data_IF_511238360803
#
_entry.id   IF_511238360803
#
_cell.length_a   1.000
_cell.length_b   1.000
_cell.length_c   1.000
_cell.angle_alpha   90.00
_cell.angle_beta   90.00
_cell.angle_gamma   90.00
#
_symmetry.space_group_name_H-M   'P 1'
#
loop_
_entity.id
_entity.type
_entity.pdbx_description
1 polymer ?
#
# COMPACT_ATOMS: atom_id res chain seq x y z
N UNK A 1 11.18 1.34 -29.03
CA UNK A 1 11.50 0.16 -28.25
C UNK A 1 10.48 -0.65 -27.36
N UNK A 2 10.38 -1.62 -27.41
CA UNK A 2 9.30 -2.13 -27.09
C UNK A 2 9.43 -2.15 -25.31
N UNK A 3 8.47 -1.52 -24.80
CA UNK A 3 8.16 -1.74 -23.42
C UNK A 3 7.04 -2.76 -22.98
N UNK A 4 7.26 -3.68 -23.12
CA UNK A 4 6.49 -4.71 -23.01
C UNK A 4 6.61 -5.35 -21.75
N UNK A 5 7.27 -5.40 -20.49
CA UNK A 5 7.74 -5.83 -19.18
C UNK A 5 7.10 -4.75 -18.29
N UNK A 6 7.58 -3.06 -19.14
CA UNK A 6 6.72 -2.20 -18.22
C UNK A 6 5.17 -1.89 -18.14
N UNK A 7 4.52 -2.02 -19.49
CA UNK A 7 3.45 -2.56 -19.71
C UNK A 7 2.18 -3.45 -18.43
N UNK A 8 2.71 -4.55 -19.18
CA UNK A 8 2.59 -5.67 -18.02
C UNK A 8 2.86 -5.07 -16.78
N UNK A 9 3.84 -5.10 -15.81
CA UNK A 9 3.62 -4.68 -14.77
C UNK A 9 2.48 -3.29 -14.42
N UNK A 10 2.91 -2.73 -15.09
CA UNK A 10 1.61 -1.61 -15.09
C UNK A 10 0.59 -2.43 -14.70
N UNK A 11 0.11 -2.77 -15.71
CA UNK A 11 -1.21 -3.99 -16.14
C UNK A 11 -1.97 -4.11 -14.61
N UNK A 12 -0.87 -4.91 -13.81
CA UNK A 12 -1.02 -5.90 -12.85
C UNK A 12 -1.25 -5.07 -11.90
N UNK A 13 -0.15 -3.80 -11.69
CA UNK A 13 0.14 -2.55 -10.74
C UNK A 13 -1.49 -2.32 -10.58
N UNK A 14 -2.07 -1.92 -11.55
CA UNK A 14 -3.55 -1.21 -11.85
C UNK A 14 -4.76 -1.92 -11.44
N UNK A 15 -4.69 -3.23 -11.57
CA UNK A 15 -5.58 -4.42 -11.79
C UNK A 15 -5.73 -4.53 -10.36
N UNK A 16 -4.36 -4.45 -9.52
CA UNK A 16 -4.61 -4.98 -7.92
C UNK A 16 -5.12 -3.59 -7.17
N UNK A 17 -5.05 -2.70 -7.29
CA UNK A 17 -4.98 -1.58 -7.14
C UNK A 17 -6.78 -1.50 -7.55
N UNK A 18 -7.13 -1.65 -8.30
CA UNK A 18 -8.65 -1.44 -8.86
C UNK A 18 -9.18 -2.56 -7.22
N UNK A 19 -8.86 -3.63 -7.57
CA UNK A 19 -9.28 -4.85 -6.98
C UNK A 19 -9.44 -4.59 -5.23
N UNK A 20 -8.27 -3.88 -4.92
CA UNK A 20 -8.06 -3.09 -3.62
C UNK A 20 -9.34 -2.45 -3.16
N UNK A 21 -9.22 -1.52 -4.14
CA UNK A 21 -10.09 0.26 -3.40
C UNK A 21 -11.81 -0.77 -3.89
N UNK A 22 -11.96 -1.40 -4.45
CA UNK A 22 -13.31 -2.44 -4.79
C UNK A 22 -13.59 -3.28 -3.54
N UNK A 23 -13.03 -4.00 -3.05
CA UNK A 23 -12.85 -5.02 -1.86
C UNK A 23 -12.92 -3.55 -0.75
N UNK A 24 -12.12 -2.30 -0.61
CA UNK A 24 -12.73 -1.71 0.58
C UNK A 24 -13.89 -1.10 0.58
N UNK A 25 -14.73 -1.08 -0.50
CA UNK A 25 -16.32 -0.93 -0.61
C UNK A 25 -17.10 -1.08 0.45
N UNK A 26 -17.59 -0.58 1.10
CA UNK A 26 -18.53 -0.59 2.30
C UNK A 26 -17.93 -0.72 3.45
N UNK A 27 -16.63 -0.62 3.56
CA UNK A 27 -15.85 -0.27 4.55
C UNK A 27 -16.22 1.05 5.61
N UNK A 28 -16.78 1.09 6.94
CA UNK A 28 -17.07 2.09 7.14
C UNK A 28 -15.65 2.58 8.41
N UNK A 29 -15.90 3.93 8.87
CA UNK A 29 -14.95 3.64 10.36
C UNK A 29 -14.95 2.46 11.58
N UNK A 30 -16.38 2.29 11.67
CA UNK A 30 -17.08 1.10 12.77
C UNK A 30 -16.03 -0.15 12.10
N UNK A 31 -16.30 -0.49 11.04
CA UNK A 31 -15.91 -1.91 10.37
C UNK A 31 -14.27 -1.78 10.44
N UNK A 32 -13.83 -0.75 9.86
CA UNK A 32 -12.58 -0.74 9.61
C UNK A 32 -11.97 -0.89 11.13
N UNK A 33 -12.03 -0.29 11.98
CA UNK A 33 -11.38 -0.50 13.37
C UNK A 33 -12.19 -1.61 14.32
N UNK A 34 -13.29 -2.37 13.76
CA UNK A 34 -13.25 -3.90 14.37
C UNK A 34 -12.02 -4.65 15.39
N UNK A 35 -11.68 -4.47 16.13
CA UNK A 35 -10.77 -5.59 16.56
C UNK A 35 -11.12 -6.88 16.74
N UNK A 36 -10.48 -7.66 15.70
CA UNK A 36 -10.83 -9.27 15.27
C UNK A 36 -10.34 -9.82 16.55
N UNK A 37 -10.57 -11.21 16.81
CA UNK A 37 -10.19 -12.02 17.92
C UNK A 37 -9.05 -12.05 17.35
N UNK A 38 -8.21 -12.97 18.61
CA UNK A 38 -7.11 -13.60 18.17
C UNK A 38 -5.40 -12.25 18.17
N UNK A 39 -5.15 -12.59 17.52
CA UNK A 39 -3.65 -11.70 16.98
C UNK A 39 -3.95 -11.21 15.29
N UNK A 40 -5.06 -11.29 15.16
CA UNK A 40 -5.16 -10.54 13.48
C UNK A 40 -5.19 -8.69 13.46
N UNK A 41 -4.84 -8.11 12.82
CA UNK A 41 -5.04 -6.87 12.93
C UNK A 41 -6.48 -6.30 12.55
N UNK A 42 -6.38 -4.84 13.04
CA UNK A 42 -8.05 -4.45 12.53
C UNK A 42 -7.84 -3.80 10.74
N UNK A 43 -9.03 -3.80 10.41
CA UNK A 43 -9.26 -3.62 8.26
C UNK A 43 -8.00 -1.98 8.46
N UNK A 44 -7.75 -1.06 9.54
CA UNK A 44 -7.61 0.13 9.35
C UNK A 44 -6.18 0.13 9.38
N UNK A 45 -5.52 -0.45 10.52
CA UNK A 45 -4.13 -0.74 10.53
C UNK A 45 -3.42 -1.61 9.47
N UNK A 46 -3.97 -2.82 8.81
CA UNK A 46 -3.61 -3.33 7.74
C UNK A 46 -3.68 -2.20 6.32
N UNK A 47 -4.74 -2.06 6.35
CA UNK A 47 -5.17 -0.66 4.90
C UNK A 47 -3.65 0.10 4.79
N UNK A 48 -3.78 0.98 6.06
CA UNK A 48 -2.81 2.15 5.93
C UNK A 48 -1.07 1.72 5.63
N UNK A 49 -1.18 -0.12 6.63
CA UNK A 49 0.07 -0.33 6.24
C UNK A 49 0.92 -0.17 4.81
N UNK A 50 -0.24 -0.65 4.10
CA UNK A 50 -0.30 -0.87 2.69
C UNK A 50 -0.04 0.14 1.92
N UNK A 51 -1.33 1.30 2.46
CA UNK A 51 -0.64 2.67 1.26
C UNK A 51 0.85 3.46 1.67
N UNK A 52 0.54 3.55 3.00
CA UNK A 52 1.89 3.86 3.73
C UNK A 52 3.08 3.79 3.13
N UNK A 53 3.20 2.48 3.04
CA UNK A 53 4.40 1.45 2.43
C UNK A 53 4.90 1.52 0.96
N UNK A 54 3.40 1.14 0.33
CA UNK A 54 3.28 1.92 -0.97
C UNK A 54 3.54 3.67 -1.41
N UNK A 55 3.62 4.63 -0.46
CA UNK A 55 3.75 5.72 -0.72
C UNK A 55 5.65 5.76 -0.60
N UNK A 56 5.79 5.39 0.72
CA UNK A 56 7.08 5.81 0.81
C UNK A 56 8.27 4.30 -0.48
N UNK A 57 7.81 3.72 -1.02
CA UNK A 57 8.43 2.78 -1.74
C UNK A 57 8.52 3.63 -2.84
N UNK A 58 7.98 3.76 -3.17
CA UNK A 58 7.49 4.66 -4.78
C UNK A 58 8.47 5.82 -4.95
N UNK A 59 8.51 6.92 -3.54
CA UNK A 59 9.34 7.99 -3.33
C UNK A 59 10.59 8.18 -3.19
N UNK A 60 10.81 7.03 -1.48
CA UNK A 60 12.03 7.28 -1.38
C UNK A 60 13.08 6.71 -2.04
N UNK A 61 12.50 5.43 -2.56
CA UNK A 61 13.33 4.27 -3.06
C UNK A 61 13.29 4.24 -4.82
N UNK A 62 12.42 4.59 -5.33
CA UNK A 62 12.34 4.48 -6.88
C UNK A 62 12.34 5.92 -7.26
N UNK A 63 11.40 6.62 -6.68
CA UNK A 63 11.30 8.38 -7.16
C UNK A 63 12.63 9.44 -6.81
N UNK A 64 13.18 8.91 -5.84
CA UNK A 64 14.57 9.17 -4.70
C UNK A 64 13.77 11.11 -4.41
N UNK A 65 12.55 11.36 -3.54
CA UNK A 65 11.69 12.38 -3.41
C UNK A 65 11.15 12.17 -2.14
N UNK A 66 10.63 13.10 -1.49
CA UNK A 66 9.61 12.90 -0.03
C UNK A 66 8.01 12.71 -0.83
N UNK A 67 8.11 11.50 0.15
CA UNK A 67 6.35 10.55 0.38
C UNK A 67 5.29 11.78 0.39
N UNK A 68 4.63 11.25 -0.11
CA UNK A 68 2.86 12.34 -0.33
C UNK A 68 2.56 12.73 1.42
N UNK A 69 2.67 11.38 2.00
CA UNK A 69 2.51 11.88 3.52
C UNK A 69 3.26 12.75 3.74
N UNK A 70 4.42 13.47 3.70
CA UNK A 70 5.27 14.48 4.06
C UNK A 70 5.17 15.36 3.59
N UNK A 71 4.71 15.89 2.07
CA UNK A 71 4.00 16.72 1.27
C UNK A 71 3.09 16.75 0.97
N UNK A 72 2.24 16.88 0.28
CA UNK A 72 1.22 17.20 -0.34
C UNK A 72 0.00 17.05 0.66
N UNK A 73 0.01 15.67 1.39
CA UNK A 73 -0.99 14.75 2.59
C UNK A 73 -0.63 14.79 4.01
N UNK A 74 0.59 15.90 3.90
CA UNK A 74 0.98 16.19 5.56
C UNK A 74 0.08 16.74 6.61
N UNK A 75 -0.33 16.21 7.51
CA UNK A 75 -1.06 16.30 8.34
C UNK A 75 -2.61 15.98 8.12
N UNK A 76 -2.91 15.61 6.45
CA UNK A 76 -4.01 15.37 5.69
C UNK A 76 -4.55 14.17 5.11
N UNK A 77 -3.22 12.74 5.78
CA UNK A 77 -3.56 11.56 4.98
C UNK A 77 -5.33 11.13 5.64
N UNK A 78 -5.60 11.62 6.81
CA UNK A 78 -7.07 10.78 7.19
C UNK A 78 -6.65 9.95 8.13
N UNK A 79 -5.04 9.45 8.69
CA UNK A 79 -4.97 8.72 9.71
C UNK A 79 -4.64 9.43 11.32
N UNK A 80 -4.69 8.49 11.84
CA UNK A 80 -4.59 9.60 13.56
C UNK A 80 -3.18 9.78 13.49
N UNK A 81 -2.25 8.59 12.79
CA UNK A 81 -0.61 8.71 12.90
C UNK A 81 0.10 8.39 11.81
N UNK A 82 0.97 8.56 11.22
CA UNK A 82 1.84 7.81 10.42
C UNK A 82 2.62 6.68 10.54
N UNK A 83 2.63 5.68 9.38
CA UNK A 83 3.49 4.30 9.82
C UNK A 83 4.65 4.85 10.70
N UNK A 84 4.90 4.21 12.01
CA UNK A 84 6.73 4.24 12.32
C UNK A 84 7.67 3.24 11.65
N UNK A 85 8.69 3.84 12.14
CA UNK A 85 10.04 3.06 11.46
C UNK A 85 10.35 2.11 12.61
N UNK A 86 10.13 2.39 13.65
CA UNK A 86 10.56 0.92 14.84
C UNK A 86 9.64 -0.15 14.67
N UNK A 87 10.13 -1.25 14.07
CA UNK A 87 9.67 -2.18 13.22
C UNK A 87 9.13 -3.53 14.65
N UNK A 88 10.02 -3.59 15.22
CA UNK A 88 9.90 -4.27 16.52
C UNK A 88 8.75 -4.15 17.80
N UNK A 89 9.03 -2.31 18.11
CA UNK A 89 7.69 -1.90 18.92
C UNK A 89 6.87 -1.46 18.58
N UNK A 90 7.11 -0.12 18.20
CA UNK A 90 6.20 0.67 17.91
C UNK A 90 5.42 0.41 16.70
N UNK A 91 5.45 -0.49 15.79
CA UNK A 91 4.79 -0.88 14.78
C UNK A 91 3.54 -1.75 15.12
N UNK A 92 4.30 -3.25 15.59
CA UNK A 92 3.09 -3.90 16.38
C UNK A 92 1.78 -2.81 16.65
N UNK A 93 2.06 -1.78 17.78
CA UNK A 93 0.85 -1.31 18.74
C UNK A 93 0.35 -0.60 17.36
N UNK A 94 1.21 0.06 16.54
CA UNK A 94 0.37 0.94 15.75
C UNK A 94 -0.37 0.18 14.66
N UNK A 95 -0.17 -0.95 13.91
CA UNK A 95 -1.31 -1.75 13.52
C UNK A 95 -2.68 -1.82 14.37
N UNK A 96 -2.53 -2.09 15.44
CA UNK A 96 -3.75 -2.17 15.88
C UNK A 96 -4.44 -0.88 16.62
N UNK A 97 -3.66 0.16 16.92
CA UNK A 97 -4.45 1.19 17.30
C UNK A 97 -4.59 2.64 16.26
N UNK A 98 -4.34 2.72 15.59
CA UNK A 98 -4.29 3.59 14.38
C UNK A 98 -5.61 3.43 14.24
N UNK A 99 -5.95 5.03 13.66
CA UNK A 99 -7.87 5.55 13.53
C UNK A 99 -7.59 6.05 12.21
N UNK A 100 -8.38 5.64 11.34
CA UNK A 100 -8.58 6.27 10.05
C UNK A 100 -10.39 7.18 9.68
N UNK A 101 -10.26 8.37 9.94
CA UNK A 101 -10.88 8.51 8.64
C UNK A 101 -11.09 7.83 7.26
N UNK A 102 -11.75 6.72 6.76
CA UNK A 102 -11.82 6.19 6.16
C UNK A 102 -11.75 6.59 4.61
N UNK A 103 -12.94 7.84 4.42
CA UNK A 103 -13.25 8.37 3.31
C UNK A 103 -11.94 9.09 3.38
N UNK A 104 -11.52 10.05 4.12
CA UNK A 104 -10.41 11.19 3.77
C UNK A 104 -9.11 10.12 3.08
N UNK A 105 -8.71 8.65 4.25
CA UNK A 105 -7.63 8.06 4.02
C UNK A 105 -8.05 7.29 2.13
N UNK A 106 -8.81 7.42 2.05
CA UNK A 106 -9.19 6.44 0.41
C UNK A 106 -8.53 8.04 -0.54
N UNK A 107 -9.16 8.78 -0.05
CA UNK A 107 -8.37 9.88 -0.91
C UNK A 107 -7.24 10.13 -1.01
N UNK A 108 -6.36 10.14 -0.01
CA UNK A 108 -4.54 9.69 0.07
C UNK A 108 -4.62 8.97 -0.40
N UNK A 109 -4.94 7.63 -0.43
CA UNK A 109 -4.86 6.07 -1.25
C UNK A 109 -4.82 6.09 -2.14
N UNK A 110 -5.67 6.50 -3.07
CA UNK A 110 -5.90 7.15 -4.34
C UNK A 110 -5.03 8.27 -5.24
N UNK A 111 -4.08 9.07 -4.60
CA UNK A 111 -3.42 9.92 -4.44
C UNK A 111 -2.08 9.29 -4.74
N UNK A 112 -1.49 7.93 -3.74
CA UNK A 112 -0.70 7.13 -4.12
C UNK A 112 -0.50 6.59 -5.05
N UNK A 113 -1.32 5.64 -5.26
CA UNK A 113 -1.67 4.95 -6.38
C UNK A 113 -1.30 5.53 -7.51
N UNK A 114 -2.28 6.52 -8.11
CA UNK A 114 -2.08 7.36 -9.30
C UNK A 114 -0.65 7.65 -9.47
N UNK A 115 0.06 8.06 -8.18
CA UNK A 115 1.63 8.37 -8.33
C UNK A 115 2.08 7.32 -8.82
N UNK A 116 2.40 5.89 -8.39
CA UNK A 116 2.56 5.11 -8.36
C UNK A 116 2.20 4.27 -9.81
N UNK A 117 1.31 4.52 -10.44
CA UNK A 117 1.13 4.03 -11.49
C UNK A 117 1.10 5.08 -12.65
N UNK A 118 1.75 6.38 -12.32
CA UNK A 118 1.81 7.12 -13.57
C UNK A 118 3.25 7.00 -13.38
N UNK A 119 4.14 6.58 -12.22
CA UNK A 119 5.58 6.57 -12.35
C UNK A 119 5.62 5.01 -13.31
N UNK A 120 5.28 3.97 -12.60
CA UNK A 120 5.27 2.43 -13.71
C UNK A 120 5.52 2.84 -15.04
N UNK A 121 3.91 3.53 -15.56
CA UNK A 121 4.31 3.89 -16.42
C UNK A 121 5.16 4.73 -17.19
N UNK A 122 6.09 5.76 -16.57
CA UNK A 122 6.93 6.09 -17.16
C UNK A 122 8.61 5.69 -17.43
N UNK A 123 8.64 4.65 -17.14
CA UNK A 123 9.72 3.54 -16.82
C UNK A 123 9.80 3.35 -18.20
N UNK A 124 11.40 2.31 -18.47
CA UNK A 124 11.66 1.97 -19.87
C UNK A 124 11.36 0.22 -19.60
N UNK A 125 12.01 -0.79 -20.33
CA UNK A 125 12.12 -1.55 -19.65
C UNK A 125 13.64 -1.77 -19.16
N UNK A 126 14.43 -0.77 -19.83
CA UNK A 126 16.04 -0.33 -19.62
C UNK A 126 15.99 0.03 -17.44
N UNK A 127 15.21 0.72 -17.31
CA UNK A 127 14.76 1.29 -16.05
C UNK A 127 14.36 0.22 -15.23
N UNK A 128 13.90 -0.89 -15.40
CA UNK A 128 13.86 -1.80 -14.60
C UNK A 128 14.67 -2.60 -14.21
N UNK A 129 15.65 -3.06 -15.01
CA UNK A 129 17.16 -3.91 -14.96
C UNK A 129 17.92 -3.02 -14.18
N UNK A 130 18.06 -1.62 -13.22
CA UNK A 130 18.44 -0.78 -12.39
C UNK A 130 18.29 -1.16 -11.32
N UNK A 131 19.63 -1.17 -10.27
CA UNK A 131 19.25 -1.73 -9.01
C UNK A 131 18.73 -0.77 -7.96
N UNK A 132 17.82 -1.04 -7.18
CA UNK A 132 17.21 -0.20 -6.05
C UNK A 132 17.81 -0.53 -4.58
N UNK A 133 18.81 -0.01 -4.18
CA UNK A 133 19.28 -0.31 -2.85
C UNK A 133 18.29 -0.31 -1.29
N UNK A 134 18.17 -1.39 -0.73
CA UNK A 134 17.61 -1.02 0.20
C UNK A 134 18.25 -1.46 1.35
N UNK A 135 19.80 -1.75 1.25
CA UNK A 135 20.57 -1.89 2.09
C UNK A 135 19.88 -0.75 3.76
N UNK A 136 19.27 0.15 3.82
CA UNK A 136 18.93 0.63 5.11
C UNK A 136 17.56 0.26 5.58
N UNK A 137 16.65 -0.97 5.01
CA UNK A 137 16.15 -1.52 5.58
C UNK A 137 16.39 -3.28 5.90
N UNK A 138 17.67 -3.66 5.69
CA UNK A 138 18.40 -4.63 5.78
C UNK A 138 17.98 -5.73 4.50
N UNK A 139 17.30 -5.63 3.37
CA UNK A 139 16.70 -6.04 2.33
C UNK A 139 17.65 -6.09 1.21
N UNK A 140 18.58 -5.84 1.19
CA UNK A 140 19.72 -5.72 0.05
C UNK A 140 19.64 -5.04 -1.14
N UNK A 141 20.19 -4.76 -2.27
CA UNK A 141 19.56 -4.67 -3.57
C UNK A 141 18.40 -5.31 -4.40
N UNK A 142 17.96 -5.00 -5.25
CA UNK A 142 17.08 -5.89 -5.91
C UNK A 142 16.92 -5.02 -7.36
N UNK A 143 16.30 -6.01 -8.50
CA UNK A 143 16.00 -4.82 -9.52
C UNK A 143 14.59 -4.26 -9.50
N UNK A 144 14.95 -3.11 -9.78
CA UNK A 144 13.68 -2.26 -9.93
C UNK A 144 12.03 -3.06 -10.48
N UNK A 145 12.27 -4.39 -11.50
CA UNK A 145 11.24 -4.88 -11.89
C UNK A 145 10.94 -6.23 -10.45
N UNK A 146 11.81 -6.56 -9.96
CA UNK A 146 11.58 -7.17 -8.44
C UNK A 146 11.14 -6.15 -7.93
N UNK A 147 11.44 -5.40 -7.31
CA UNK A 147 10.80 -4.98 -6.18
C UNK A 147 9.57 -4.41 -7.02
N UNK A 148 9.24 -3.69 -7.76
CA UNK A 148 7.75 -2.97 -8.20
C UNK A 148 6.92 -4.27 -8.12
N UNK A 149 7.27 -5.83 -8.87
CA UNK A 149 6.69 -6.66 -8.95
C UNK A 149 6.04 -7.35 -7.22
N UNK A 150 6.62 -7.37 -6.75
CA UNK A 150 6.97 -8.06 -5.27
C UNK A 150 6.90 -7.36 -4.17
N UNK A 151 7.49 -6.13 -3.73
CA UNK A 151 7.06 -5.15 -2.69
C UNK A 151 6.08 -4.09 -2.93
N UNK A 152 5.74 -3.97 -4.49
CA UNK A 152 4.59 -2.84 -4.33
C UNK A 152 3.27 -3.97 -4.53
N UNK A 153 3.38 -4.48 -6.09
CA UNK A 153 2.37 -4.83 -7.03
C UNK A 153 1.93 -6.33 -5.90
N UNK A 154 2.93 -7.38 -5.28
CA UNK A 154 2.83 -8.38 -4.73
C UNK A 154 2.51 -8.12 -3.20
N UNK A 155 2.45 -7.02 -2.32
CA UNK A 155 1.77 -6.61 -1.20
C UNK A 155 0.55 -6.18 -1.20
N UNK A 156 -0.05 -5.51 -1.99
CA UNK A 156 -1.12 -5.44 -2.14
C UNK A 156 -2.43 -6.89 -2.26
N UNK A 157 -1.68 -8.16 -2.63
CA UNK A 157 -2.73 -8.89 -2.68
C UNK A 157 -2.82 -10.30 -1.37
N UNK A 158 -1.82 -9.63 -0.30
CA UNK A 158 -2.25 -10.73 0.62
C UNK A 158 -2.97 -10.20 1.70
N UNK A 159 -2.74 -8.10 1.69
CA UNK A 159 -3.15 -7.44 2.17
C UNK A 159 -4.99 -7.39 1.77
N UNK A 160 -4.93 -7.82 0.75
CA UNK A 160 -6.77 -7.59 0.34
C UNK A 160 -7.11 -9.15 0.42
N UNK A 161 -6.36 -9.76 0.52
CA UNK A 161 -7.15 -11.42 1.12
C UNK A 161 -6.89 -11.02 2.97
N UNK A 162 -6.21 -10.30 3.73
CA UNK A 162 -6.68 -10.38 4.96
C UNK A 162 -7.93 -9.39 4.99
N UNK A 163 -8.21 -8.37 4.16
CA UNK A 163 -9.26 -7.43 4.23
C UNK A 163 -10.65 -7.97 4.09
N UNK A 164 -10.23 -8.99 3.13
CA UNK A 164 -11.55 -9.33 2.96
C UNK A 164 -12.02 -10.58 3.95
N UNK A 165 -11.12 -11.53 4.55
CA UNK A 165 -11.82 -12.13 5.71
C UNK A 165 -12.01 -11.40 6.67
N UNK A 166 -11.76 -9.83 7.10
CA UNK A 166 -11.84 -9.44 8.09
C UNK A 166 -13.55 -9.05 8.03
N UNK A 167 -13.69 -8.36 6.53
CA UNK A 167 -15.09 -7.76 6.57
C UNK A 167 -15.78 -9.00 6.43
N UNK A 168 -15.68 -10.71 6.00
CA UNK A 168 -16.19 -11.61 5.99
C UNK A 168 -16.94 -11.80 7.72
N UNK A 169 -15.68 -12.12 8.71
CA UNK A 169 -16.24 -11.77 10.22
C UNK A 169 -17.42 -10.79 10.44
N UNK A 170 -17.54 -10.04 9.84
CA UNK A 170 -18.34 -8.83 10.37
C UNK A 170 -20.11 -9.20 8.90
N UNK A 171 -19.69 -10.47 8.71
CA UNK A 171 -21.23 -10.05 7.72
C UNK A 171 -20.94 -9.75 6.67
N UNK A 172 -19.66 -9.33 5.61
CA UNK A 172 -19.87 -8.28 5.13
C UNK A 172 -19.52 -9.07 3.49
N UNK A 173 -19.17 -9.12 2.42
CA UNK A 173 -19.13 -9.88 1.38
C UNK A 173 -17.66 -9.08 1.23
N UNK A 174 -16.58 -10.04 1.11
CA UNK A 174 -14.92 -9.95 0.64
C UNK A 174 -14.25 -9.25 -0.02
N UNK A 175 -14.36 -10.23 -0.76
CA UNK A 175 -13.90 -9.69 -2.33
C UNK A 175 -14.94 -8.97 -2.87
N UNK A 176 -14.95 -8.57 -4.20
CA UNK A 176 -15.87 -7.87 -5.26
C UNK A 176 -16.41 -8.54 -6.16
N UNK A 177 -15.76 -10.02 -6.58
CA UNK A 177 -16.68 -10.69 -7.14
C UNK A 177 -17.10 -11.85 -6.79
#
# INVERSE_FOLDING_TARGET
MNNLATQILLQQLKAAHTTLEQTMEGVTDQIAHFVPPGKANPIAGTYAHLVFSEDFFIHAFLKKTQPLMETTFKDKTGASEIQPTDWEVAYPKWLKEVKLDTKQFREYAKAVFAESETYVASLTDADLEKDVDMNALGMGKRKASDFIANLITGHVYPIMGEISVLKGIQGLKGYPF
#
